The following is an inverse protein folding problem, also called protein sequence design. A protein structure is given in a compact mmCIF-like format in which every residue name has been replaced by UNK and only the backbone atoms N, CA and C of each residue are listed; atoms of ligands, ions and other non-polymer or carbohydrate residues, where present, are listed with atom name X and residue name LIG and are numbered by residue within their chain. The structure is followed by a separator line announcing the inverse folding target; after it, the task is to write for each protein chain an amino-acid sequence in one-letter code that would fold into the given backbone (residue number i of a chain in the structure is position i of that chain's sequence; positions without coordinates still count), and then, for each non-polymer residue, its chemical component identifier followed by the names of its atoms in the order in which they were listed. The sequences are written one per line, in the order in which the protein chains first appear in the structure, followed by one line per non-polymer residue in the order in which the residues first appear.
data_IF_096178313965
#
_entry.id   IF_096178313965
#
_cell.length_a   1.000
_cell.length_b   1.000
_cell.length_c   1.000
_cell.angle_alpha   90.00
_cell.angle_beta   90.00
_cell.angle_gamma   90.00
#
_symmetry.space_group_name_H-M   'P 1'
#
loop_
_entity.id
_entity.type
_entity.pdbx_description
1 polymer ?
#
# COMPACT_ATOMS: atom_id res chain seq x y z
N UNK A 1 -28.77 22.25 18.44
CA UNK A 1 -29.15 20.92 18.20
C UNK A 1 -28.47 19.98 18.48
N UNK A 2 -28.67 19.27 19.60
CA UNK A 2 -27.76 17.73 20.10
C UNK A 2 -27.29 17.20 19.04
N UNK A 3 -26.26 16.86 18.59
CA UNK A 3 -25.48 15.84 17.75
C UNK A 3 -26.34 14.39 18.54
N UNK A 4 -26.02 13.69 17.46
CA UNK A 4 -26.59 12.19 18.04
C UNK A 4 -25.30 11.28 18.70
N UNK A 5 -25.38 11.24 19.92
CA UNK A 5 -24.44 10.30 20.72
C UNK A 5 -24.63 9.09 20.02
N UNK A 6 -22.81 8.85 19.45
CA UNK A 6 -23.12 7.55 18.98
C UNK A 6 -23.09 6.80 19.78
N UNK A 7 -23.83 5.79 19.82
CA UNK A 7 -23.58 4.41 20.12
C UNK A 7 -22.78 3.43 20.17
N UNK A 8 -22.21 3.54 21.29
CA UNK A 8 -20.70 2.58 21.89
C UNK A 8 -21.35 0.85 20.83
N UNK A 9 -21.30 0.55 19.42
CA UNK A 9 -21.52 -0.38 19.22
C UNK A 9 -20.12 -1.31 19.93
N UNK A 10 -20.39 -2.29 20.21
CA UNK A 10 -19.99 -3.42 20.51
C UNK A 10 -18.25 -4.07 19.58
N UNK A 11 -17.11 -4.13 20.14
CA UNK A 11 -15.99 -4.22 19.21
C UNK A 11 -16.66 -5.59 18.71
N UNK A 12 -16.02 -5.96 17.25
CA UNK A 12 -16.56 -7.45 16.56
C UNK A 12 -16.14 -8.51 17.26
N UNK A 13 -14.84 -8.45 18.40
CA UNK A 13 -14.69 -8.95 19.42
C UNK A 13 -15.41 -9.73 20.38
N UNK A 14 -16.27 -8.16 20.86
CA UNK A 14 -16.98 -8.61 21.93
C UNK A 14 -18.62 -9.19 21.52
N UNK A 15 -18.87 -8.46 20.36
CA UNK A 15 -19.93 -9.36 19.71
C UNK A 15 -20.22 -10.96 19.13
N UNK A 16 -18.64 -11.69 19.04
CA UNK A 16 -18.46 -12.45 18.72
C UNK A 16 -18.24 -13.53 19.50
N UNK A 17 -17.70 -12.60 20.69
CA UNK A 17 -17.79 -13.36 22.65
C UNK A 17 -19.16 -13.67 22.71
N UNK A 18 -20.13 -12.73 22.75
CA UNK A 18 -21.53 -12.45 23.35
C UNK A 18 -22.12 -13.78 22.62
N UNK A 19 -21.95 -13.64 21.00
CA UNK A 19 -22.74 -14.23 20.13
C UNK A 19 -22.19 -14.99 18.73
N UNK A 20 -21.38 -15.98 19.42
CA UNK A 20 -20.33 -16.42 18.19
C UNK A 20 -21.12 -17.66 16.99
N UNK A 21 -22.64 -17.55 17.37
CA UNK A 21 -23.11 -18.43 16.29
C UNK A 21 -24.01 -17.57 15.74
N UNK A 22 -23.30 -16.06 15.45
CA UNK A 22 -24.09 -15.78 14.77
C UNK A 22 -22.84 -15.35 13.16
N UNK A 23 -21.53 -15.38 13.97
CA UNK A 23 -20.42 -15.77 12.70
C UNK A 23 -19.70 -16.69 11.76
N UNK A 24 -19.83 -17.23 10.71
CA UNK A 24 -19.28 -18.07 10.36
C UNK A 24 -17.84 -18.57 11.03
N UNK A 25 -17.24 -20.07 10.95
CA UNK A 25 -16.41 -20.22 11.27
C UNK A 25 -14.94 -19.50 10.92
N UNK A 26 -14.94 -19.34 9.35
CA UNK A 26 -13.87 -19.07 8.91
C UNK A 26 -13.29 -17.17 9.22
N UNK A 27 -14.67 -16.48 9.42
CA UNK A 27 -14.28 -15.39 9.73
C UNK A 27 -14.22 -15.54 11.61
N UNK A 28 -14.84 -16.13 12.34
CA UNK A 28 -14.11 -16.24 13.55
C UNK A 28 -12.90 -16.03 13.69
N UNK A 29 -12.35 -17.00 13.37
CA UNK A 29 -10.84 -17.89 13.71
C UNK A 29 -10.12 -16.92 13.12
N UNK A 30 -10.29 -15.88 11.54
CA UNK A 30 -9.69 -14.83 10.57
C UNK A 30 -9.70 -13.19 12.12
N UNK A 31 -11.04 -13.28 12.76
CA UNK A 31 -11.30 -11.89 13.80
C UNK A 31 -10.27 -12.12 14.94
N UNK A 32 -9.78 -13.69 15.37
CA UNK A 32 -9.48 -14.43 16.40
C UNK A 32 -7.59 -14.01 16.15
N UNK A 33 -7.68 -14.31 15.08
CA UNK A 33 -5.69 -14.09 14.91
C UNK A 33 -5.71 -12.55 14.72
N UNK A 34 -6.23 -12.00 13.85
CA UNK A 34 -6.22 -10.49 14.10
C UNK A 34 -6.17 -10.04 14.92
N UNK A 35 -6.88 -10.02 16.30
CA UNK A 35 -6.94 -9.56 17.52
C UNK A 35 -5.68 -10.28 18.24
N UNK A 36 -5.31 -11.37 18.45
CA UNK A 36 -3.94 -11.95 18.86
C UNK A 36 -2.53 -11.17 18.51
N UNK A 37 -2.54 -11.10 16.96
CA UNK A 37 -1.58 -10.29 16.04
C UNK A 37 -1.20 -8.83 16.90
N UNK A 38 -2.55 -8.08 17.10
CA UNK A 38 -2.63 -6.95 17.88
C UNK A 38 -2.42 -6.77 19.16
N UNK A 39 -2.67 -7.88 19.81
CA UNK A 39 -2.09 -7.89 21.12
C UNK A 39 -0.47 -8.28 21.37
N UNK A 40 -0.19 -8.92 20.21
CA UNK A 40 1.52 -8.98 20.14
C UNK A 40 2.31 -8.03 20.24
N UNK A 41 2.09 -6.84 19.53
CA UNK A 41 2.53 -5.96 19.51
C UNK A 41 2.58 -4.83 20.81
N UNK A 42 1.97 -4.99 21.56
CA UNK A 42 2.25 -4.77 22.60
C UNK A 42 3.11 -5.57 23.69
N UNK A 43 4.46 -4.46 24.22
CA UNK A 43 5.29 -5.06 25.14
C UNK A 43 4.68 -5.49 26.26
N UNK A 44 4.83 -7.16 26.31
CA UNK A 44 4.60 -7.79 27.80
C UNK A 44 3.65 -8.80 27.65
N UNK A 45 3.47 -8.63 26.46
CA UNK A 45 2.30 -10.74 26.54
C UNK A 45 2.95 -11.48 25.82
N UNK A 46 2.62 -12.61 25.64
CA UNK A 46 3.10 -13.61 24.93
C UNK A 46 2.64 -13.77 23.71
N UNK A 47 3.27 -13.43 22.64
CA UNK A 47 2.80 -13.24 21.85
C UNK A 47 1.57 -14.57 20.79
N UNK A 48 0.76 -14.22 20.63
CA UNK A 48 -0.10 -16.10 20.20
C UNK A 48 0.08 -15.74 19.21
N UNK A 49 0.28 -17.00 18.16
CA UNK A 49 0.88 -17.36 16.61
C UNK A 49 -0.76 -17.78 15.94
N UNK A 50 -0.93 -17.70 14.73
CA UNK A 50 -1.89 -17.91 13.89
C UNK A 50 -1.79 -19.84 13.72
N UNK A 51 -3.00 -20.11 13.90
CA UNK A 51 -3.51 -21.71 13.75
C UNK A 51 -2.84 -22.55 12.60
N UNK A 52 -2.58 -23.90 13.15
CA UNK A 52 -2.16 -24.89 12.13
C UNK A 52 -0.73 -24.71 11.38
N UNK A 53 0.21 -23.72 12.02
CA UNK A 53 1.73 -23.71 11.79
C UNK A 53 2.89 -24.65 12.12
N UNK A 54 3.75 -24.63 11.53
CA UNK A 54 4.80 -25.69 12.46
C UNK A 54 6.06 -25.06 13.68
N UNK A 55 4.74 -25.00 14.61
CA UNK A 55 5.16 -24.72 15.82
C UNK A 55 4.47 -25.68 17.09
N UNK A 56 4.48 -25.16 18.29
CA UNK A 56 3.81 -25.29 19.42
C UNK A 56 2.34 -24.93 19.92
N UNK A 57 1.25 -26.08 19.52
CA UNK A 57 0.03 -25.54 19.42
C UNK A 57 -0.31 -25.07 20.63
N UNK A 58 0.50 -25.15 21.78
CA UNK A 58 -0.21 -24.17 22.98
C UNK A 58 -0.06 -23.09 22.90
N UNK A 59 1.00 -22.60 21.94
CA UNK A 59 1.03 -21.06 21.64
C UNK A 59 0.26 -20.33 20.44
N UNK A 60 -1.06 -21.30 20.28
CA UNK A 60 -1.92 -20.54 18.73
C UNK A 60 -2.66 -19.87 19.73
N UNK A 61 -3.38 -19.29 18.91
CA UNK A 61 -4.15 -17.87 19.12
C UNK A 61 -6.25 -18.74 19.32
N UNK A 62 -5.99 -19.33 18.82
CA UNK A 62 -7.37 -20.76 18.59
C UNK A 62 -7.10 -21.96 18.94
N UNK A 63 -7.39 -22.84 20.11
CA UNK A 63 -8.15 -23.60 20.02
C UNK A 63 -9.30 -24.60 19.54
N UNK A 64 -9.19 -25.85 18.62
CA UNK A 64 -10.52 -26.19 18.32
C UNK A 64 -11.05 -27.14 19.23
N UNK A 65 -12.05 -27.59 19.92
CA UNK A 65 -12.67 -28.43 19.94
C UNK A 65 -14.30 -28.83 19.15
N UNK A 66 -14.38 -30.31 18.95
CA UNK A 66 -15.24 -31.24 17.85
C UNK A 66 -16.58 -30.94 18.93
N UNK A 67 -17.25 -31.09 18.61
CA UNK A 67 -18.78 -30.88 19.42
C UNK A 67 -19.12 -32.47 20.10
N UNK A 68 -19.69 -32.53 21.05
CA UNK A 68 -19.67 -34.21 21.96
C UNK A 68 -20.90 -34.42 21.82
N UNK A 69 -21.98 -33.30 21.46
CA UNK A 69 -23.48 -34.12 21.16
C UNK A 69 -23.91 -34.46 20.15
N UNK A 70 -24.91 -35.57 19.93
CA UNK A 70 -25.56 -36.04 18.84
C UNK A 70 -26.65 -35.02 17.90
N UNK A 71 -27.63 -34.10 18.67
CA UNK A 71 -28.24 -33.03 18.40
C UNK A 71 -27.66 -32.68 17.02
N UNK A 72 -28.56 -32.44 15.57
CA UNK A 72 -27.93 -31.80 14.34
C UNK A 72 -27.95 -30.40 15.04
N UNK A 73 -26.66 -29.61 13.96
CA UNK A 73 -26.36 -28.22 14.55
C UNK A 73 -26.83 -27.35 13.48
N UNK A 74 -27.21 -26.75 14.66
CA UNK A 74 -28.12 -25.50 14.02
C UNK A 74 -26.98 -24.40 13.25
N UNK A 75 -25.49 -23.96 13.59
CA UNK A 75 -24.86 -23.07 13.65
C UNK A 75 -23.34 -23.95 13.10
N UNK A 76 -22.68 -23.38 12.56
CA UNK A 76 -21.26 -23.96 12.73
C UNK A 76 -20.55 -23.68 14.16
N UNK A 77 -20.43 -22.88 14.71
CA UNK A 77 -19.91 -22.43 15.79
C UNK A 77 -21.17 -22.76 17.33
N UNK A 78 -20.69 -23.47 17.70
CA UNK A 78 -21.62 -23.71 19.08
C UNK A 78 -21.37 -22.90 20.12
N UNK A 79 -20.01 -22.71 20.45
CA UNK A 79 -19.75 -21.71 22.08
C UNK A 79 -18.18 -21.40 21.51
N UNK A 80 -17.88 -19.96 22.05
CA UNK A 80 -16.54 -19.14 22.32
C UNK A 80 -16.34 -19.23 23.54
N UNK A 81 -15.08 -19.45 24.16
CA UNK A 81 -14.52 -18.94 25.47
C UNK A 81 -13.50 -18.61 25.43
N UNK A 82 -12.61 -17.64 26.57
CA UNK A 82 -11.23 -16.67 26.19
C UNK A 82 -10.86 -17.43 27.77
N UNK A 83 -9.84 -18.38 27.24
CA UNK A 83 -8.76 -18.80 28.28
C UNK A 83 -8.05 -17.86 29.76
N UNK A 84 -7.83 -18.40 30.01
CA UNK A 84 -6.77 -17.25 31.05
C UNK A 84 -5.42 -16.69 30.95
N UNK A 85 -4.82 -17.75 29.61
CA UNK A 85 -3.74 -17.89 28.76
C UNK A 85 -4.02 -16.87 27.52
N UNK A 86 -5.35 -16.14 27.35
CA UNK A 86 -6.11 -15.19 26.29
C UNK A 86 -6.40 -15.94 25.03
N UNK A 87 -5.76 -17.58 24.75
CA UNK A 87 -6.42 -17.97 23.75
C UNK A 87 -8.02 -18.18 23.68
N UNK A 88 -8.53 -18.62 22.73
CA UNK A 88 -9.86 -18.79 22.34
C UNK A 88 -10.07 -20.17 22.23
N UNK A 89 -10.92 -20.53 23.07
CA UNK A 89 -11.64 -22.06 22.86
C UNK A 89 -12.75 -22.50 22.13
N UNK A 90 -12.71 -22.40 20.49
CA UNK A 90 -13.91 -22.92 19.92
C UNK A 90 -14.21 -24.36 19.67
N UNK A 91 -15.79 -24.02 19.57
CA UNK A 91 -16.48 -25.04 20.05
C UNK A 91 -17.53 -25.47 18.34
N UNK A 92 -16.51 -26.05 17.21
CA UNK A 92 -17.36 -26.11 16.05
C UNK A 92 -18.18 -27.66 15.70
N UNK A 93 -18.92 -27.20 15.19
CA UNK A 93 -20.12 -28.26 15.28
C UNK A 93 -19.46 -29.08 13.54
N UNK A 94 -19.41 -28.54 12.80
CA UNK A 94 -19.11 -29.19 11.21
C UNK A 94 -18.12 -30.67 10.90
N UNK A 95 -17.31 -30.39 11.59
CA UNK A 95 -15.87 -30.55 11.11
C UNK A 95 -15.42 -31.46 12.44
N UNK A 96 -14.91 -33.01 12.54
CA UNK A 96 -14.18 -33.50 13.77
C UNK A 96 -14.48 -34.46 13.34
N UNK A 97 -13.48 -35.36 14.31
CA UNK A 97 -13.52 -36.93 14.26
C UNK A 97 -15.23 -37.28 15.42
N UNK A 98 -15.37 -36.55 15.67
CA UNK A 98 -16.83 -37.10 16.83
C UNK A 98 -18.01 -36.15 16.50
N UNK A 99 -18.69 -36.21 17.50
CA UNK A 99 -20.15 -35.36 17.22
C UNK A 99 -21.17 -36.15 16.14
N UNK A 100 -21.61 -35.13 15.76
CA UNK A 100 -23.37 -35.42 14.79
C UNK A 100 -22.63 -35.73 13.07
N UNK A 101 -21.59 -34.79 12.86
CA UNK A 101 -21.05 -35.47 11.70
C UNK A 101 -19.84 -35.75 11.69
N UNK A 102 -19.49 -36.31 12.28
CA UNK A 102 -17.98 -36.70 12.86
C UNK A 102 -17.69 -38.38 12.01
N UNK A 103 -16.50 -38.15 11.78
CA UNK A 103 -15.89 -39.11 10.93
C UNK A 103 -16.03 -40.64 11.60
N UNK A 104 -15.52 -40.65 12.60
CA UNK A 104 -15.83 -42.14 13.30
C UNK A 104 -17.63 -42.20 13.93
N UNK A 105 -17.42 -43.61 13.73
CA UNK A 105 -19.02 -44.39 14.36
C UNK A 105 -19.36 -43.69 15.68
N UNK A 106 -21.06 -43.62 15.88
CA UNK A 106 -21.42 -42.66 17.06
C UNK A 106 -21.16 -43.27 18.10
N UNK A 107 -20.57 -44.70 18.60
CA UNK A 107 -20.28 -45.08 19.62
C UNK A 107 -19.02 -44.49 20.25
N UNK A 108 -18.17 -43.92 19.91
CA UNK A 108 -17.36 -43.46 20.19
C UNK A 108 -17.56 -41.99 20.54
N UNK A 109 -18.41 -40.85 20.35
CA UNK A 109 -19.29 -40.06 20.90
C UNK A 109 -20.06 -39.90 21.67
N UNK A 110 -20.70 -41.77 22.12
CA UNK A 110 -21.50 -41.69 22.98
C UNK A 110 -20.67 -42.42 24.53
N UNK A 111 -19.26 -42.96 23.72
CA UNK A 111 -18.43 -43.08 25.02
C UNK A 111 -17.94 -41.97 26.01
N UNK A 112 -17.26 -41.03 24.73
CA UNK A 112 -17.01 -39.67 24.96
C UNK A 112 -18.15 -39.22 26.21
N UNK A 113 -19.31 -38.78 25.82
CA UNK A 113 -20.44 -38.43 26.79
C UNK A 113 -20.41 -39.04 28.07
N UNK A 114 -20.45 -40.30 27.86
CA UNK A 114 -20.16 -41.48 28.82
C UNK A 114 -19.62 -41.08 30.21
N UNK A 115 -18.15 -40.86 29.52
CA UNK A 115 -17.09 -40.16 30.19
C UNK A 115 -17.13 -38.98 30.81
N UNK A 116 -17.50 -38.01 29.53
CA UNK A 116 -17.52 -36.44 30.22
C UNK A 116 -18.97 -36.63 31.44
N UNK A 117 -19.80 -37.43 31.63
CA UNK A 117 -20.78 -37.28 32.77
C UNK A 117 -19.97 -37.94 34.03
N UNK A 118 -18.90 -38.80 33.88
CA UNK A 118 -18.45 -39.42 35.20
C UNK A 118 -16.95 -38.74 34.95
N UNK A 119 -16.92 -37.78 34.92
CA UNK A 119 -15.43 -36.40 34.90
C UNK A 119 -14.30 -37.07 34.41
N UNK A 120 -14.62 -37.73 33.91
CA UNK A 120 -13.29 -38.31 32.61
C UNK A 120 -13.11 -37.73 31.28
N UNK A 121 -12.28 -36.65 31.36
CA UNK A 121 -12.42 -35.72 29.71
C UNK A 121 -11.30 -36.34 29.18
N UNK A 122 -10.37 -37.21 29.77
CA UNK A 122 -9.29 -38.03 28.71
C UNK A 122 -9.36 -38.39 27.17
N UNK A 123 -10.70 -38.95 27.13
CA UNK A 123 -10.85 -39.47 25.78
C UNK A 123 -11.23 -38.51 25.07
N UNK A 124 -12.14 -37.36 25.25
CA UNK A 124 -12.22 -36.36 24.75
C UNK A 124 -11.30 -35.17 24.18
N UNK A 125 -10.60 -35.32 25.41
CA UNK A 125 -8.74 -34.86 24.98
C UNK A 125 -7.86 -34.91 24.01
N UNK A 126 -7.79 -36.92 24.17
CA UNK A 126 -7.17 -37.37 23.21
C UNK A 126 -7.67 -36.60 21.81
N UNK A 127 -8.96 -37.10 21.36
CA UNK A 127 -9.58 -37.00 20.29
C UNK A 127 -9.51 -35.07 19.21
N UNK A 128 -9.56 -34.32 21.14
CA UNK A 128 -9.23 -32.86 20.53
C UNK A 128 -7.96 -32.64 19.92
N UNK A 129 -7.12 -33.48 20.25
CA UNK A 129 -5.28 -33.76 19.72
C UNK A 129 -5.26 -33.37 18.46
N UNK A 130 -6.48 -34.37 17.79
CA UNK A 130 -6.47 -34.61 16.68
C UNK A 130 -7.41 -33.49 15.75
N UNK A 131 -8.80 -33.05 16.23
CA UNK A 131 -9.47 -32.44 15.47
C UNK A 131 -8.36 -30.62 15.44
N UNK A 132 -8.20 -30.53 16.57
CA UNK A 132 -7.51 -29.10 16.72
C UNK A 132 -6.63 -28.91 15.55
N UNK A 133 -5.30 -30.13 15.13
CA UNK A 133 -4.85 -29.79 14.34
C UNK A 133 -5.47 -30.34 12.67
N UNK A 134 -6.30 -30.80 12.59
CA UNK A 134 -7.10 -31.20 11.12
C UNK A 134 -7.80 -30.07 11.37
N UNK A 135 -9.18 -29.37 12.05
CA UNK A 135 -9.51 -28.16 11.93
C UNK A 135 -8.32 -26.89 11.46
N UNK A 136 -7.15 -26.49 11.94
CA UNK A 136 -6.22 -25.89 11.51
C UNK A 136 -5.53 -26.11 10.25
N UNK A 137 -5.65 -27.25 9.53
CA UNK A 137 -5.13 -27.16 8.22
C UNK A 137 -6.30 -26.76 7.58
N UNK A 138 -7.55 -27.25 7.89
CA UNK A 138 -8.93 -27.06 7.09
C UNK A 138 -9.10 -25.68 7.23
N UNK A 139 -8.85 -24.52 8.16
CA UNK A 139 -8.52 -23.31 8.21
C UNK A 139 -7.61 -22.69 7.07
N UNK A 140 -6.32 -23.15 7.10
CA UNK A 140 -5.29 -23.01 6.29
C UNK A 140 -5.44 -23.21 4.90
N UNK A 141 -6.03 -24.21 4.57
CA UNK A 141 -6.65 -24.53 3.20
C UNK A 141 -7.00 -23.46 2.62
N UNK A 142 -8.24 -23.11 3.28
CA UNK A 142 -9.15 -21.99 2.87
C UNK A 142 -8.93 -20.71 2.95
N UNK A 143 -7.49 -20.47 4.09
CA UNK A 143 -6.98 -18.87 3.95
C UNK A 143 -6.00 -18.54 2.82
N UNK A 144 -5.29 -19.94 2.27
CA UNK A 144 -4.29 -19.94 0.83
C UNK A 144 -4.56 -19.52 -0.06
N UNK A 145 -5.65 -19.76 -0.60
CA UNK A 145 -6.32 -18.94 -1.98
C UNK A 145 -7.44 -17.75 -1.91
N UNK A 146 -6.96 -16.81 -0.39
CA UNK A 146 -7.86 -15.77 -0.55
C UNK A 146 -6.62 -14.70 0.17
N UNK A 147 -6.77 -13.39 -0.45
CA UNK A 147 -6.26 -12.28 -0.71
C UNK A 147 -6.22 -11.80 0.78
N UNK A 148 -7.33 -11.21 1.62
CA UNK A 148 -7.04 -10.97 2.61
C UNK A 148 -7.01 -11.47 3.94
N UNK A 149 -7.23 -12.95 3.82
CA UNK A 149 -6.69 -13.27 5.59
C UNK A 149 -5.15 -13.54 5.22
N UNK A 150 -4.63 -14.15 3.90
CA UNK A 150 -3.07 -14.20 3.68
C UNK A 150 -2.34 -12.88 4.02
N UNK A 151 -3.21 -11.97 3.05
CA UNK A 151 -2.70 -10.52 3.75
C UNK A 151 -2.08 -10.03 4.78
N UNK A 152 -3.62 -10.39 5.68
CA UNK A 152 -3.28 -10.25 7.03
C UNK A 152 -2.39 -10.84 8.05
N UNK A 153 -2.25 -12.07 7.74
CA UNK A 153 -1.37 -13.17 8.17
C UNK A 153 0.08 -12.52 8.19
N UNK A 154 0.69 -12.35 6.83
CA UNK A 154 1.79 -11.93 6.17
C UNK A 154 1.91 -10.20 6.81
N UNK A 155 1.00 -9.76 6.78
CA UNK A 155 1.46 -8.38 7.55
C UNK A 155 1.64 -7.98 9.19
N UNK A 156 1.16 -9.34 9.74
CA UNK A 156 1.37 -9.19 11.05
C UNK A 156 2.84 -9.92 11.57
N UNK A 157 3.39 -10.84 10.57
CA UNK A 157 4.82 -10.60 10.10
C UNK A 157 6.11 -10.08 9.86
N UNK A 158 5.40 -8.75 9.01
CA UNK A 158 6.12 -7.84 8.34
C UNK A 158 6.45 -8.62 6.66
N UNK A 159 6.01 -9.95 7.08
CA UNK A 159 6.34 -10.71 5.42
C UNK A 159 5.39 -10.24 4.66
N UNK A 160 5.75 -10.76 3.41
CA UNK A 160 4.99 -10.58 2.00
C UNK A 160 4.20 -11.78 1.75
N UNK A 161 3.01 -11.84 1.34
CA UNK A 161 2.30 -12.52 1.10
C UNK A 161 2.31 -13.26 -0.30
N UNK A 162 2.12 -14.06 -0.63
CA UNK A 162 2.35 -14.80 -1.87
C UNK A 162 1.76 -14.26 -3.28
N UNK A 163 0.65 -13.34 -2.82
CA UNK A 163 -0.22 -13.09 -4.16
C UNK A 163 0.04 -11.53 -4.04
N UNK A 164 0.44 -10.94 -3.22
CA UNK A 164 0.68 -9.63 -3.41
C UNK A 164 2.59 -10.08 -3.95
N UNK A 165 3.14 -10.75 -3.22
CA UNK A 165 4.24 -10.86 -4.15
C UNK A 165 4.35 -11.35 -5.68
N UNK A 166 3.73 -12.03 -6.30
CA UNK A 166 2.96 -12.18 -7.71
C UNK A 166 3.07 -10.59 -8.08
N UNK A 167 1.81 -10.05 -7.87
CA UNK A 167 1.60 -9.17 -8.26
C UNK A 167 2.92 -7.77 -8.10
N UNK A 168 3.28 -7.81 -7.15
CA UNK A 168 4.90 -6.75 -7.43
C UNK A 168 5.50 -7.42 -8.35
N UNK A 169 5.89 -8.51 -8.37
CA UNK A 169 6.72 -9.14 -9.49
C UNK A 169 6.45 -8.74 -10.78
N UNK A 170 4.93 -8.77 -11.30
CA UNK A 170 4.40 -8.09 -12.38
C UNK A 170 4.46 -6.46 -13.19
N UNK A 171 4.91 -5.68 -11.37
CA UNK A 171 5.31 -4.66 -11.82
C UNK A 171 6.25 -4.47 -11.67
N UNK A 172 7.45 -5.32 -11.57
CA UNK A 172 8.90 -5.41 -11.87
C UNK A 172 9.25 -4.48 -10.52
N UNK A 173 9.04 -5.05 -9.25
CA UNK A 173 9.11 -4.59 -7.64
C UNK A 173 9.49 -5.74 -7.13
N UNK A 174 9.67 -6.60 -7.37
CA UNK A 174 10.09 -7.62 -6.69
C UNK A 174 11.36 -8.63 -6.36
N UNK A 175 11.59 -8.79 -5.34
CA UNK A 175 12.59 -8.17 -4.74
C UNK A 175 12.62 -7.67 -3.22
N UNK A 176 13.84 -8.03 -2.04
CA UNK A 176 13.62 -7.22 -1.03
C UNK A 176 14.95 -5.27 -1.41
N UNK A 177 15.65 -5.85 -2.39
CA UNK A 177 16.65 -4.86 -3.10
C UNK A 177 15.93 -3.33 -3.83
N UNK A 178 14.74 -4.32 -4.35
CA UNK A 178 13.80 -3.00 -5.13
C UNK A 178 12.45 -2.55 -4.01
N UNK A 179 12.18 -2.89 -3.28
CA UNK A 179 11.27 -2.38 -2.31
C UNK A 179 11.70 -1.52 -1.32
N UNK A 180 10.76 -0.52 -1.53
CA UNK A 180 10.94 0.69 0.11
C UNK A 180 11.67 1.64 -0.59
N UNK A 181 12.34 1.86 -1.75
CA UNK A 181 13.80 2.41 -2.15
C UNK A 181 12.23 3.72 -3.01
N UNK A 182 11.30 3.88 -3.21
CA UNK A 182 10.86 4.57 -3.80
C UNK A 182 9.68 5.80 -2.37
N UNK A 183 9.91 6.91 -2.64
CA UNK A 183 9.55 7.65 -1.39
C UNK A 183 7.63 7.50 -1.46
N UNK A 184 7.46 7.08 -1.87
CA UNK A 184 6.10 6.80 -1.65
C UNK A 184 5.67 4.63 -1.56
N UNK A 185 4.78 4.46 -0.98
CA UNK A 185 4.59 3.19 -0.91
C UNK A 185 4.37 2.06 -1.62
N UNK A 186 5.02 1.09 -1.54
CA UNK A 186 4.87 0.05 -2.86
C UNK A 186 3.42 -0.48 -3.34
N UNK A 187 2.58 -0.08 -2.31
CA UNK A 187 1.26 -0.87 -2.27
C UNK A 187 0.55 0.56 -3.71
N UNK A 188 1.21 1.72 -3.70
CA UNK A 188 0.51 2.28 -5.06
C UNK A 188 0.71 2.35 -5.97
N UNK A 189 2.07 1.87 -6.27
CA UNK A 189 2.58 0.75 -7.41
C UNK A 189 1.53 0.03 -7.83
N UNK A 190 1.16 -1.19 -6.88
CA UNK A 190 0.25 -2.35 -7.02
C UNK A 190 -1.17 -1.77 -7.28
N UNK A 191 -1.82 -0.83 -7.15
CA UNK A 191 -2.93 -0.06 -7.06
C UNK A 191 -3.11 0.61 -8.62
N UNK A 192 -1.89 0.52 -9.04
CA UNK A 192 -1.79 0.96 -10.63
C UNK A 192 -1.40 0.05 -11.80
N UNK A 193 -0.76 -1.24 -11.05
CA UNK A 193 -0.17 -2.74 -11.52
C UNK A 193 -0.76 -2.70 -13.12
N UNK A 194 -1.87 -2.47 -13.36
CA UNK A 194 -2.43 -2.83 -14.52
C UNK A 194 -1.75 -1.66 -15.71
N UNK A 195 -1.60 -0.45 -15.55
CA UNK A 195 -0.97 0.30 -16.35
C UNK A 195 0.15 -0.20 -16.02
N UNK A 196 1.08 -0.14 -14.82
CA UNK A 196 2.66 -0.22 -14.85
C UNK A 196 3.51 -1.62 -15.45
N UNK A 197 2.59 -2.77 -15.33
CA UNK A 197 3.06 -3.79 -15.99
C UNK A 197 3.08 -3.51 -17.65
N UNK A 198 2.76 -2.62 -18.12
CA UNK A 198 2.97 -2.67 -19.95
C UNK A 198 4.51 -1.76 -19.74
N UNK A 199 4.90 -2.54 -20.84
CA UNK A 199 6.14 -2.16 -21.58
C UNK A 199 5.99 -0.50 -22.65
N UNK A 200 5.02 -0.33 -23.10
CA UNK A 200 3.95 1.32 -23.86
C UNK A 200 3.35 2.05 -22.25
N UNK A 201 3.50 2.61 -22.21
CA UNK A 201 2.50 3.27 -21.35
C UNK A 201 2.52 5.03 -21.80
N UNK A 202 0.89 4.51 -22.44
CA UNK A 202 0.61 6.26 -22.80
C UNK A 202 0.45 7.50 -22.12
N UNK A 203 0.36 7.75 -22.19
CA UNK A 203 0.24 9.60 -21.92
C UNK A 203 -1.26 9.63 -20.51
N UNK A 204 -2.33 9.31 -21.51
CA UNK A 204 -3.27 9.42 -20.21
C UNK A 204 -3.51 7.91 -19.04
N UNK A 205 -2.41 6.71 -18.93
CA UNK A 205 -1.94 6.04 -18.01
C UNK A 205 -1.25 6.93 -17.02
N UNK A 206 -0.02 7.80 -17.22
CA UNK A 206 0.16 8.32 -16.80
C UNK A 206 -0.26 9.49 -16.04
N UNK A 207 -0.98 10.23 -16.92
CA UNK A 207 -1.99 11.23 -15.65
C UNK A 207 -2.41 10.22 -14.92
N UNK A 208 -3.60 9.21 -15.32
CA UNK A 208 -4.62 8.52 -14.00
C UNK A 208 -3.61 8.24 -13.15
N UNK A 209 -2.09 7.53 -13.57
CA UNK A 209 -1.53 7.16 -11.94
C UNK A 209 -0.69 8.34 -11.26
N UNK A 210 -0.41 9.90 -11.48
CA UNK A 210 -0.45 10.91 -10.98
C UNK A 210 -1.43 11.45 -10.49
N UNK A 211 -2.66 11.82 -11.29
CA UNK A 211 -3.51 12.36 -10.17
C UNK A 211 -4.01 11.39 -9.24
N UNK A 212 -4.27 10.01 -9.22
CA UNK A 212 -4.29 9.01 -8.56
C UNK A 212 -3.31 9.14 -6.97
N UNK A 213 -2.39 9.17 -7.28
CA UNK A 213 -0.90 9.63 -6.37
C UNK A 213 -1.52 10.74 -5.88
N UNK A 214 -1.61 11.40 -6.14
CA UNK A 214 -1.16 13.44 -5.93
C UNK A 214 -2.45 13.25 -5.15
N UNK A 215 -4.01 12.66 -5.81
CA UNK A 215 -5.24 13.54 -5.38
C UNK A 215 -5.91 14.76 -6.09
N UNK A 216 -4.65 15.23 -6.95
CA UNK A 216 -4.86 16.45 -7.63
C UNK A 216 -4.91 16.44 -9.08
N UNK A 217 -5.70 16.96 -9.97
CA UNK A 217 -6.06 16.64 -11.78
C UNK A 217 -4.35 17.35 -11.84
N UNK A 218 -3.78 16.30 -12.81
CA UNK A 218 -2.35 15.96 -13.64
C UNK A 218 -2.99 16.11 -15.04
N UNK A 219 -2.40 17.00 -15.96
CA UNK A 219 -2.18 16.67 -17.16
C UNK A 219 -0.78 16.49 -17.74
N UNK A 220 -0.80 15.77 -18.74
CA UNK A 220 0.68 15.57 -19.28
C UNK A 220 0.87 16.04 -21.04
N UNK A 221 1.29 16.83 -20.89
CA UNK A 221 1.75 17.76 -22.51
C UNK A 221 2.94 17.18 -23.42
N UNK A 222 3.21 16.39 -23.88
CA UNK A 222 3.56 15.66 -24.56
C UNK A 222 4.37 16.25 -25.89
N UNK A 223 5.35 16.15 -26.26
CA UNK A 223 6.50 16.09 -27.29
C UNK A 223 7.02 17.89 -26.73
N UNK A 224 6.84 17.62 -25.67
CA UNK A 224 8.05 18.96 -25.15
C UNK A 224 9.31 19.17 -25.55
N UNK A 225 9.70 19.66 -26.74
CA UNK A 225 11.08 19.76 -27.03
C UNK A 225 11.93 21.01 -26.00
N UNK A 226 13.48 20.16 -26.67
CA UNK A 226 14.20 20.67 -25.50
C UNK A 226 15.76 20.59 -26.00
N UNK A 227 16.96 21.78 -26.33
CA UNK A 227 17.88 21.76 -26.08
C UNK A 227 19.02 20.70 -25.66
N UNK A 228 19.13 19.78 -26.07
CA UNK A 228 19.83 18.62 -25.29
C UNK A 228 21.66 19.52 -26.02
N UNK A 229 22.56 19.36 -24.97
CA UNK A 229 23.58 19.71 -24.92
C UNK A 229 24.17 18.29 -25.23
N UNK A 230 25.06 18.51 -26.89
CA UNK A 230 26.28 17.05 -27.08
C UNK A 230 27.76 17.11 -27.15
N UNK A 231 27.89 15.95 -26.40
CA UNK A 231 28.87 15.56 -25.71
C UNK A 231 30.49 15.74 -26.40
N UNK A 232 31.35 16.40 -26.55
CA UNK A 232 32.35 16.39 -27.13
C UNK A 232 32.78 15.60 -28.39
N UNK A 233 32.54 14.35 -28.18
CA UNK A 233 32.33 13.40 -28.99
C UNK A 233 31.47 13.58 -30.26
N UNK A 234 30.55 13.98 -29.91
CA UNK A 234 29.39 14.33 -30.54
C UNK A 234 29.21 15.56 -31.81
N UNK A 235 29.83 16.26 -31.36
CA UNK A 235 29.93 18.02 -31.68
C UNK A 235 30.86 17.50 -33.27
N UNK A 236 30.61 18.53 -34.20
CA UNK A 236 30.77 18.69 -35.81
C UNK A 236 32.09 19.35 -35.14
N UNK A 237 33.35 18.64 -35.98
CA UNK A 237 34.53 19.04 -36.03
C UNK A 237 35.11 19.36 -37.26
N UNK A 238 35.12 20.14 -38.24
CA UNK A 238 36.20 20.71 -39.32
C UNK A 238 37.15 20.11 -39.55
N UNK A 239 37.82 19.85 -40.61
CA UNK A 239 38.94 18.89 -40.40
C UNK A 239 40.26 20.03 -40.36
N UNK A 240 41.66 19.54 -39.54
CA UNK A 240 42.33 20.23 -39.10
C UNK A 240 43.52 19.76 -38.95
N UNK A 241 44.44 20.00 -38.14
CA UNK A 241 45.82 19.70 -37.62
C UNK A 241 45.84 18.34 -37.00
N UNK A 242 45.34 17.77 -36.26
CA UNK A 242 44.66 16.56 -35.13
C UNK A 242 43.84 15.74 -36.01
N UNK A 243 43.17 16.06 -36.70
CA UNK A 243 41.84 15.52 -37.21
C UNK A 243 41.43 15.65 -38.87
N UNK A 244 42.28 14.87 -39.93
CA UNK A 244 42.24 15.56 -41.24
C UNK A 244 41.00 15.31 -41.46
N UNK A 245 40.21 14.23 -41.38
CA UNK A 245 38.92 14.33 -41.93
C UNK A 245 38.11 14.83 -41.31
N UNK A 246 38.05 15.54 -40.21
CA UNK A 246 37.16 16.24 -39.94
C UNK A 246 36.37 15.34 -38.62
N UNK A 247 34.47 15.41 -38.60
CA UNK A 247 34.07 14.91 -37.56
C UNK A 247 32.58 15.07 -37.80
N UNK A 248 31.84 14.83 -38.39
CA UNK A 248 30.08 14.78 -38.59
C UNK A 248 30.50 16.36 -39.12
N UNK A 249 31.22 16.25 -40.27
CA UNK A 249 31.52 17.74 -40.64
C UNK A 249 30.64 17.41 -42.40
N UNK A 250 29.86 16.62 -42.88
CA UNK A 250 29.10 16.46 -44.31
C UNK A 250 27.71 17.15 -43.82
N UNK A 251 27.55 18.54 -44.41
CA UNK A 251 26.44 18.73 -45.04
C UNK A 251 25.52 18.23 -45.24
N UNK A 252 24.13 17.88 -45.11
CA UNK A 252 23.17 17.51 -45.00
C UNK A 252 23.06 16.02 -44.63
N UNK A 253 24.13 15.38 -43.79
CA UNK A 253 24.13 13.97 -43.58
C UNK A 253 24.14 13.75 -42.06
N UNK A 254 25.25 14.57 -41.67
CA UNK A 254 25.74 14.60 -40.02
C UNK A 254 25.79 15.85 -39.64
N UNK A 255 26.04 17.21 -40.48
CA UNK A 255 26.39 18.37 -39.63
C UNK A 255 25.56 18.59 -38.76
N UNK A 256 25.96 19.30 -37.85
CA UNK A 256 25.00 19.63 -36.44
C UNK A 256 25.49 21.10 -36.31
N UNK A 257 25.46 22.35 -36.59
CA UNK A 257 25.95 23.73 -36.30
C UNK A 257 25.73 23.76 -34.40
N UNK A 258 26.72 24.38 -34.40
CA UNK A 258 27.20 24.50 -32.81
C UNK A 258 26.97 22.79 -32.10
N UNK A 259 26.55 23.65 -30.47
CA UNK A 259 27.05 22.19 -29.07
C UNK A 259 25.24 21.59 -28.79
N UNK A 260 24.44 22.53 -29.38
CA UNK A 260 23.37 21.67 -29.18
C UNK A 260 22.32 21.27 -30.08
N UNK A 261 21.65 20.00 -30.08
CA UNK A 261 20.27 19.42 -31.02
C UNK A 261 19.19 19.70 -30.57
N UNK A 262 18.35 20.13 -30.94
CA UNK A 262 16.96 20.38 -30.52
C UNK A 262 15.90 18.87 -30.96
N UNK A 263 15.66 18.33 -29.20
CA UNK A 263 15.31 16.99 -29.13
C UNK A 263 13.48 17.30 -28.87
N UNK A 264 12.67 16.28 -29.68
CA UNK A 264 11.81 16.70 -29.29
C UNK A 264 10.91 15.87 -28.66
N UNK A 265 11.37 14.68 -28.55
CA UNK A 265 10.99 13.27 -28.10
C UNK A 265 11.56 13.01 -26.82
N UNK A 266 12.74 13.47 -26.19
CA UNK A 266 13.10 13.25 -24.64
C UNK A 266 12.10 13.89 -23.79
N UNK A 267 10.79 14.99 -23.94
CA UNK A 267 10.67 15.85 -22.72
C UNK A 267 8.94 15.66 -22.61
N UNK A 268 8.38 15.75 -21.50
CA UNK A 268 7.34 15.80 -21.06
C UNK A 268 6.92 17.26 -20.27
N UNK A 269 5.66 17.89 -20.35
CA UNK A 269 5.43 18.34 -19.38
C UNK A 269 4.26 18.10 -18.35
N UNK A 270 4.27 18.40 -17.11
CA UNK A 270 3.19 17.71 -16.08
C UNK A 270 2.23 19.06 -15.75
N UNK A 271 1.23 19.12 -15.74
CA UNK A 271 0.09 20.58 -15.69
C UNK A 271 -0.59 19.68 -14.17
N UNK A 272 0.01 20.44 -13.06
CA UNK A 272 -0.98 20.02 -12.28
C UNK A 272 -1.54 21.23 -11.37
N UNK A 273 -2.89 21.42 -11.05
CA UNK A 273 -3.61 22.07 -10.49
C UNK A 273 -4.95 22.03 -11.38
N UNK A 274 -5.84 22.99 -10.10
CA UNK A 274 -5.05 24.48 -9.78
C UNK A 274 -4.91 23.79 -8.65
N UNK A 275 -4.05 24.35 -7.50
CA UNK A 275 -3.43 23.92 -6.61
C UNK A 275 -3.96 24.97 -5.11
N UNK A 276 -4.16 24.48 -3.86
CA UNK A 276 -4.63 25.08 -3.05
C UNK A 276 -3.03 25.35 -2.53
N UNK A 277 -2.31 26.49 -1.06
CA UNK A 277 -1.24 27.43 -1.13
C UNK A 277 -0.28 26.09 -0.14
N UNK A 278 -1.20 25.22 0.04
CA UNK A 278 -0.27 24.02 0.94
C UNK A 278 0.46 23.08 0.05
N UNK A 279 -0.29 22.79 -1.00
CA UNK A 279 0.02 21.43 -2.10
C UNK A 279 0.84 21.89 -2.99
N UNK A 280 1.02 23.61 -3.67
CA UNK A 280 1.59 24.25 -4.15
C UNK A 280 2.94 24.48 -4.11
N UNK A 281 2.97 24.88 -2.31
CA UNK A 281 4.27 24.67 -2.04
C UNK A 281 5.32 23.21 -1.59
N UNK A 282 3.98 22.18 -1.22
CA UNK A 282 4.96 20.37 -1.05
C UNK A 282 5.62 20.49 -1.94
N UNK A 283 4.97 21.33 -3.51
CA UNK A 283 5.38 20.21 -4.63
C UNK A 283 6.41 21.24 -5.09
N UNK A 284 6.80 22.48 -4.77
CA UNK A 284 7.99 23.64 -5.37
C UNK A 284 9.34 23.06 -5.08
N UNK A 285 10.36 22.94 -6.34
CA UNK A 285 11.98 21.99 -5.60
C UNK A 285 12.41 22.56 -4.45
N UNK A 286 12.45 21.15 -4.14
CA UNK A 286 12.95 21.09 -2.45
C UNK A 286 12.09 20.73 -1.48
N UNK A 287 10.70 20.50 -1.80
CA UNK A 287 9.63 19.93 -1.24
C UNK A 287 9.78 18.48 -1.12
N UNK A 288 9.20 17.83 -0.10
CA UNK A 288 8.89 16.32 -0.30
C UNK A 288 8.01 15.98 -1.14
N UNK A 289 7.06 16.47 -1.51
CA UNK A 289 5.95 16.51 -2.60
C UNK A 289 6.71 16.55 -4.25
N UNK A 290 7.65 17.32 -4.20
CA UNK A 290 8.55 17.33 -5.63
C UNK A 290 9.62 15.87 -5.59
N UNK A 291 9.77 15.37 -4.72
CA UNK A 291 10.75 14.32 -4.27
C UNK A 291 9.48 12.59 -4.99
N UNK A 292 8.81 13.14 -4.23
CA UNK A 292 7.68 11.65 -4.45
C UNK A 292 6.92 12.02 -5.76
N UNK A 293 6.67 13.35 -6.59
CA UNK A 293 6.25 13.15 -8.18
C UNK A 293 7.83 12.86 -8.94
N UNK A 294 9.20 13.13 -8.55
CA UNK A 294 10.16 12.54 -9.33
C UNK A 294 10.38 11.17 -9.46
N UNK A 295 9.92 10.26 -8.16
CA UNK A 295 9.96 9.02 -8.25
C UNK A 295 9.01 8.16 -8.58
N UNK A 296 7.63 9.02 -8.59
CA UNK A 296 6.51 8.19 -9.32
C UNK A 296 6.32 8.65 -10.97
N UNK A 297 7.07 9.86 -11.60
CA UNK A 297 7.57 9.76 -12.96
C UNK A 297 8.34 9.23 -13.50
N UNK A 298 9.55 8.93 -12.53
CA UNK A 298 10.25 7.77 -13.05
C UNK A 298 9.96 6.48 -13.21
N UNK A 299 8.90 5.97 -12.11
CA UNK A 299 8.32 5.04 -12.00
C UNK A 299 7.12 4.76 -13.42
N UNK A 300 6.46 5.67 -13.63
CA UNK A 300 5.60 6.06 -14.95
C UNK A 300 5.99 6.11 -16.17
N UNK A 301 7.08 7.29 -16.41
CA UNK A 301 7.10 7.48 -17.84
C UNK A 301 8.69 6.65 -18.12
N UNK A 302 9.44 6.28 -16.99
CA UNK A 302 10.81 5.59 -16.94
C UNK A 302 12.09 6.55 -16.81
N UNK A 303 12.97 6.51 -16.47
CA UNK A 303 14.30 7.43 -15.88
C UNK A 303 14.79 7.76 -16.85
N UNK A 304 14.14 7.63 -18.45
CA UNK A 304 14.83 8.33 -19.81
C UNK A 304 14.18 9.29 -19.83
N UNK A 305 13.10 9.90 -19.38
CA UNK A 305 12.45 10.89 -19.77
C UNK A 305 12.65 11.93 -18.84
N UNK A 306 12.83 12.93 -19.75
CA UNK A 306 13.14 14.43 -19.31
C UNK A 306 11.39 14.85 -18.67
N UNK A 307 11.14 15.86 -17.53
CA UNK A 307 10.11 16.55 -17.39
C UNK A 307 10.40 18.04 -16.50
N UNK A 308 9.25 18.85 -17.50
CA UNK A 308 8.85 19.97 -16.99
C UNK A 308 7.55 20.04 -15.84
N UNK A 309 7.80 20.30 -14.65
CA UNK A 309 6.31 20.76 -13.86
C UNK A 309 5.81 21.92 -14.21
N UNK A 310 4.44 22.45 -14.59
CA UNK A 310 3.99 23.91 -14.50
C UNK A 310 2.83 23.30 -13.50
N UNK A 311 3.23 24.27 -12.74
CA UNK A 311 1.83 24.27 -11.04
C UNK A 311 1.09 25.48 -11.47
N UNK A 312 -0.29 25.38 -11.08
CA UNK A 312 -0.91 26.13 -10.76
C UNK A 312 -1.73 26.37 -9.64
N UNK A 313 -1.99 27.70 -9.30
CA UNK A 313 -1.86 28.11 -7.66
C UNK A 313 -3.64 29.14 -8.17
N UNK A 314 -4.03 28.46 -7.36
CA UNK A 314 -5.52 29.35 -7.15
C UNK A 314 -5.51 30.42 -7.46
N UNK A 315 -6.26 31.37 -7.82
CA UNK A 315 -6.35 32.52 -7.78
C UNK A 315 -6.64 33.24 -6.50
N UNK A 316 -7.62 32.82 -5.60
CA UNK A 316 -7.64 32.82 -4.08
C UNK A 316 -6.53 32.63 -3.18
N UNK A 317 -5.59 31.86 -3.58
CA UNK A 317 -4.35 31.38 -2.69
C UNK A 317 -3.10 32.40 -3.50
N UNK A 318 -3.05 33.01 -4.10
CA UNK A 318 -2.24 33.86 -4.69
C UNK A 318 -1.72 34.90 -3.42
N UNK A 319 -0.64 34.84 -2.72
CA UNK A 319 -0.36 35.64 -1.70
C UNK A 319 0.20 37.15 -2.41
N UNK A 320 -0.22 38.21 -1.80
CA UNK A 320 0.69 39.73 -2.10
C UNK A 320 2.43 39.48 -1.77
N UNK A 321 2.89 40.10 -2.67
CA UNK A 321 4.26 39.97 -2.22
C UNK A 321 4.44 41.16 -1.40
N UNK A 322 5.18 41.06 -0.20
CA UNK A 322 5.63 41.97 0.67
C UNK A 322 7.57 41.66 0.97
N UNK A 323 7.77 43.13 0.91
CA UNK A 323 9.37 43.65 0.79
C UNK A 323 9.57 43.75 2.15
N UNK A 324 10.47 42.82 2.97
CA UNK A 324 11.07 43.59 4.42
C UNK A 324 9.84 43.05 5.19
N UNK A 325 9.46 42.16 5.15
CA UNK A 325 9.01 41.06 6.07
C UNK A 325 9.75 39.98 6.60
N UNK A 326 10.18 39.93 7.89
CA UNK A 326 10.63 38.82 8.80
C UNK A 326 9.44 37.80 7.86
N UNK A 327 9.55 36.58 7.97
CA UNK A 327 8.47 35.20 7.41
C UNK A 327 7.50 34.94 8.69
N UNK A 328 6.57 35.35 8.01
CA UNK A 328 5.62 35.41 9.16
C UNK A 328 5.59 34.37 9.89
N UNK A 329 5.33 34.97 11.18
CA UNK A 329 5.75 34.15 12.31
C UNK A 329 4.86 33.40 13.11
N UNK A 330 4.74 31.75 12.03
CA UNK A 330 4.12 30.70 12.20
C UNK A 330 5.68 29.90 12.37
N UNK A 331 6.32 30.22 13.48
CA UNK A 331 7.36 29.42 14.25
C UNK A 331 7.66 27.83 13.73
N UNK A 332 7.67 27.78 12.12
CA UNK A 332 8.22 26.90 11.43
C UNK A 332 9.45 27.16 10.95
N UNK A 333 10.77 27.01 11.36
CA UNK A 333 12.10 27.16 10.63
C UNK A 333 12.37 27.00 9.97
N UNK A 334 11.18 26.47 8.59
CA UNK A 334 11.62 25.89 7.04
C UNK A 334 11.84 26.85 6.56
N UNK A 335 12.71 27.35 5.61
CA UNK A 335 13.05 27.98 4.75
C UNK A 335 11.64 28.84 3.67
N UNK A 336 10.94 29.34 4.09
CA UNK A 336 9.58 29.60 3.24
C UNK A 336 9.35 31.37 3.10
N UNK A 337 10.70 31.85 2.85
CA UNK A 337 10.72 33.72 2.21
C UNK A 337 10.29 33.35 1.16
N UNK A 338 9.86 34.37 -0.06
CA UNK A 338 9.68 34.86 -1.07
C UNK A 338 10.76 34.10 -1.84
N UNK A 339 10.53 33.23 -3.09
CA UNK A 339 11.67 33.15 -3.79
C UNK A 339 11.10 33.61 -5.38
N UNK A 340 11.89 34.46 -5.55
CA UNK A 340 11.73 34.73 -7.20
C UNK A 340 11.48 33.62 -8.66
N UNK A 341 10.57 33.70 -8.73
CA UNK A 341 10.10 32.95 -10.42
C UNK A 341 9.59 31.83 -9.84
N UNK A 342 9.40 31.35 -8.68
CA UNK A 342 8.70 30.31 -7.58
C UNK A 342 7.39 30.47 -7.39
N UNK A 343 7.27 31.30 -5.78
CA UNK A 343 6.12 31.62 -5.17
C UNK A 343 5.74 33.22 -5.20
N UNK A 344 6.64 34.43 -5.85
CA UNK A 344 6.42 35.56 -6.01
C UNK A 344 5.65 36.32 -7.22
N UNK A 345 4.50 36.52 -6.83
CA UNK A 345 3.40 37.68 -8.23
C UNK A 345 3.36 38.72 -7.36
N UNK A 346 3.52 39.80 -8.62
CA UNK A 346 3.54 41.20 -8.81
C UNK A 346 1.58 41.10 -8.73
N UNK A 347 1.00 41.58 -7.90
CA UNK A 347 -0.33 41.68 -7.86
C UNK A 347 -0.85 43.51 -7.80
N UNK A 348 -1.92 44.04 -8.72
CA UNK A 348 -2.15 44.99 -8.81
C UNK A 348 -3.33 45.27 -7.89
N UNK A 349 -4.07 46.46 -7.80
CA UNK A 349 -5.05 46.76 -6.44
C UNK A 349 -6.14 45.61 -6.45
N UNK A 350 -6.47 45.14 -7.34
CA UNK A 350 -7.46 44.26 -7.72
C UNK A 350 -7.75 42.86 -7.06
N UNK A 351 -6.09 42.27 -6.76
CA UNK A 351 -5.62 40.84 -6.50
C UNK A 351 -5.26 39.73 -7.86
N UNK A 352 -5.29 38.37 -7.75
CA UNK A 352 -4.34 38.23 -9.13
C UNK A 352 -6.15 38.02 -9.67
N UNK A 353 -5.93 38.03 -10.96
CA UNK A 353 -6.82 38.31 -11.79
C UNK A 353 -7.17 36.72 -12.39
N UNK A 354 -6.55 35.67 -12.29
CA UNK A 354 -6.61 34.12 -12.66
C UNK A 354 -5.82 33.73 -12.21
N UNK A 355 -5.87 32.18 -12.00
CA UNK A 355 -4.68 31.18 -11.75
C UNK A 355 -3.29 32.16 -12.13
N UNK A 356 -2.42 31.54 -11.36
CA UNK A 356 -0.87 31.73 -11.37
C UNK A 356 -0.19 30.41 -11.67
N UNK A 357 0.75 30.86 -12.72
CA UNK A 357 1.40 29.39 -13.08
C UNK A 357 2.67 29.45 -12.65
N UNK A 358 3.58 28.36 -12.24
CA UNK A 358 4.90 28.51 -12.37
C UNK A 358 5.54 27.39 -13.02
N UNK A 359 6.48 27.12 -13.83
CA UNK A 359 7.16 26.28 -14.69
C UNK A 359 8.42 25.60 -13.93
N UNK A 360 9.01 24.60 -13.79
CA UNK A 360 10.65 24.74 -13.24
C UNK A 360 10.96 22.67 -13.51
N UNK A 361 11.83 22.48 -13.25
CA UNK A 361 12.31 21.15 -13.75
C UNK A 361 12.77 20.56 -12.38
N UNK A 362 12.11 19.35 -11.64
CA UNK A 362 13.17 19.04 -10.72
C UNK A 362 14.37 18.28 -11.23
N UNK A 363 15.07 18.41 -9.76
CA UNK A 363 16.62 18.02 -10.04
C UNK A 363 16.57 16.44 -9.54
#
# INVERSE_FOLDING_TARGET
MAAPRRRHDPSLIEALGERPRRFSFFQAVRLLEWEAARQAADPGEAALRPVGEDHDPRGEAVRFHAVTDLAFPADEILALRFGEDGRAHLVETFFGLTGPLGALPESYTSLIQRGLRDKRPGLREFFDIFNHRLTSLFYRAWARYRLAPSFERAWGRGEQDPITGALTALVGLHGDELRRRLSVPDSMALHFGGGLSRRVRPAAVVEDLLTGALGRPVRVEQFRGEWCRLEAGEQTVLPGPGRPEGQFCRLGVDFVAGQRAWEIHGGIRLHIGPLGRGDFRALLPGGEGARRLADLVALAAGAQMDFDVFLTLRAEDVPPLRLGGDGDGDGHGDGDGPRLGWNTWLLGEGGARGDQGVTFRPQ
#
